data_IF_067973490028
#
_entry.id   IF_067973490028
#
_cell.length_a   1.000
_cell.length_b   1.000
_cell.length_c   1.000
_cell.angle_alpha   90.00
_cell.angle_beta   90.00
_cell.angle_gamma   90.00
#
_symmetry.space_group_name_H-M   'P 1'
#
loop_
_entity.id
_entity.type
_entity.pdbx_description
1 polymer ?
#
# COMPACT_ATOMS: atom_id res chain seq x y z
N UNK A 1 8.74 25.01 -17.88
CA UNK A 1 8.49 26.35 -16.05
C UNK A 1 10.05 26.67 -16.65
N UNK A 2 9.70 28.07 -15.57
CA UNK A 2 10.82 28.99 -14.95
C UNK A 2 11.89 28.06 -13.90
N UNK A 3 12.60 27.88 -14.27
CA UNK A 3 13.36 28.09 -13.02
C UNK A 3 14.02 28.65 -12.16
N UNK A 4 13.29 28.86 -10.53
CA UNK A 4 13.55 29.80 -9.59
C UNK A 4 14.67 29.39 -8.66
N UNK A 5 15.76 30.30 -8.03
CA UNK A 5 16.37 30.20 -6.74
C UNK A 5 16.10 30.59 -6.10
N UNK A 6 16.17 29.57 -5.05
CA UNK A 6 16.07 29.99 -3.30
C UNK A 6 16.96 29.58 -2.38
N UNK A 7 17.11 30.73 -1.50
CA UNK A 7 17.79 30.62 -0.47
C UNK A 7 17.27 30.11 0.56
N UNK A 8 17.75 29.14 1.60
CA UNK A 8 16.96 28.73 3.06
C UNK A 8 18.26 29.14 3.64
N UNK A 9 17.71 30.02 4.31
CA UNK A 9 18.40 30.17 5.64
C UNK A 9 19.44 29.35 7.16
N UNK A 10 18.85 28.57 7.14
CA UNK A 10 19.38 27.50 8.01
C UNK A 10 19.40 26.02 7.33
N UNK A 11 18.02 25.14 6.87
CA UNK A 11 18.38 23.95 6.14
C UNK A 11 16.78 24.01 5.09
N UNK A 12 17.04 23.43 4.08
CA UNK A 12 16.26 22.70 3.26
C UNK A 12 15.19 21.16 4.09
N UNK A 13 14.26 20.97 3.89
CA UNK A 13 13.24 19.83 4.56
C UNK A 13 13.09 19.21 3.14
N UNK A 14 13.61 17.77 3.11
CA UNK A 14 12.93 17.36 1.83
C UNK A 14 12.00 15.93 2.47
N UNK A 15 10.97 16.13 2.00
CA UNK A 15 9.66 15.10 2.61
C UNK A 15 8.78 14.94 1.52
N UNK A 16 9.41 14.43 0.41
CA UNK A 16 8.36 13.97 -1.38
C UNK A 16 8.03 12.56 -1.23
N UNK A 17 8.28 11.51 0.03
CA UNK A 17 7.71 10.55 0.15
C UNK A 17 8.58 9.51 -0.06
N UNK A 18 8.62 7.70 0.25
CA UNK A 18 9.50 7.18 -0.41
C UNK A 18 10.33 7.02 -1.95
N UNK A 19 9.38 7.29 -2.59
CA UNK A 19 9.93 7.18 -4.55
C UNK A 19 10.37 8.50 -4.57
N UNK A 20 9.74 9.67 -4.09
CA UNK A 20 10.21 10.57 -4.73
C UNK A 20 11.71 11.52 -4.06
N UNK A 21 11.48 11.53 -2.87
CA UNK A 21 12.78 11.78 -1.95
C UNK A 21 13.94 11.44 -2.41
N UNK A 22 13.98 10.15 -2.57
CA UNK A 22 15.75 9.67 -3.23
C UNK A 22 15.83 9.94 -4.64
N UNK A 23 14.58 10.20 -5.57
CA UNK A 23 14.84 10.74 -6.81
C UNK A 23 15.58 11.91 -7.51
N UNK A 24 14.65 12.81 -6.37
CA UNK A 24 15.14 14.27 -6.13
C UNK A 24 16.70 14.37 -5.36
N UNK A 25 17.01 13.21 -4.24
CA UNK A 25 18.24 13.64 -4.28
C UNK A 25 19.21 13.44 -5.13
N UNK A 26 19.11 11.48 -6.37
CA UNK A 26 20.08 11.61 -7.48
C UNK A 26 20.17 12.42 -8.28
N UNK A 27 18.93 12.91 -8.38
CA UNK A 27 18.49 14.16 -9.71
C UNK A 27 19.79 15.39 -9.37
N UNK A 28 19.28 15.85 -8.04
CA UNK A 28 20.76 16.58 -7.14
C UNK A 28 22.22 16.40 -7.08
N UNK A 29 22.66 14.89 -7.61
CA UNK A 29 24.33 14.40 -7.67
C UNK A 29 24.15 13.54 -5.98
N UNK A 30 22.98 13.32 -5.31
CA UNK A 30 23.69 12.42 -4.13
C UNK A 30 22.75 11.47 -4.45
N UNK A 31 24.29 10.34 -4.33
CA UNK A 31 23.45 8.78 -4.73
C UNK A 31 24.62 7.70 -4.66
N UNK A 32 24.58 7.07 -5.27
CA UNK A 32 25.66 5.69 -5.90
C UNK A 32 26.23 6.57 -7.28
N UNK A 33 27.29 6.88 -6.77
CA UNK A 33 28.21 7.44 -8.31
C UNK A 33 28.29 6.81 -9.37
N UNK A 34 28.10 5.79 -9.70
CA UNK A 34 28.47 5.03 -10.71
C UNK A 34 26.98 5.28 -10.86
N UNK A 35 25.94 4.90 -10.79
CA UNK A 35 24.68 4.83 -11.06
C UNK A 35 24.30 6.58 -11.68
N UNK A 36 24.34 7.27 -10.81
CA UNK A 36 25.05 8.90 -11.19
C UNK A 36 25.20 9.62 -12.43
N UNK A 37 26.53 8.39 -12.34
CA UNK A 37 27.25 8.95 -13.76
C UNK A 37 26.72 8.41 -15.14
N UNK A 38 25.92 7.15 -14.66
CA UNK A 38 24.62 6.47 -16.03
C UNK A 38 23.93 7.79 -16.97
N UNK A 39 23.69 8.12 -15.65
CA UNK A 39 23.06 9.55 -16.00
C UNK A 39 23.27 10.51 -16.79
N UNK A 40 24.56 10.81 -16.44
CA UNK A 40 25.59 12.14 -16.80
C UNK A 40 25.15 13.15 -15.48
N UNK A 41 24.48 12.62 -14.70
CA UNK A 41 24.88 13.67 -13.12
C UNK A 41 25.98 13.83 -12.81
N UNK A 42 26.42 15.04 -12.26
CA UNK A 42 27.96 15.01 -11.41
C UNK A 42 27.55 14.63 -10.03
N UNK A 43 28.23 14.18 -9.31
CA UNK A 43 28.16 13.70 -7.91
C UNK A 43 28.83 14.50 -7.37
N UNK A 44 28.22 14.75 -6.61
CA UNK A 44 28.21 16.39 -5.34
C UNK A 44 28.55 15.50 -4.11
N UNK A 45 27.50 14.13 -3.79
CA UNK A 45 27.64 13.83 -2.60
C UNK A 45 27.41 11.81 -2.88
N UNK A 46 28.50 10.88 -2.64
CA UNK A 46 28.40 9.55 -3.13
C UNK A 46 28.14 9.11 -1.89
N UNK A 47 26.34 8.89 -1.91
CA UNK A 47 26.02 8.01 -0.71
C UNK A 47 25.43 6.85 -1.44
N UNK A 48 25.57 5.71 -1.46
CA UNK A 48 24.91 4.53 -2.06
C UNK A 48 23.89 3.88 -1.43
N UNK A 49 23.59 4.37 -0.59
CA UNK A 49 22.39 3.53 0.68
C UNK A 49 21.07 4.70 -0.55
N UNK A 50 21.05 5.81 -0.98
CA UNK A 50 20.17 6.55 -1.54
C UNK A 50 19.39 5.68 -2.62
N UNK A 51 17.95 5.05 -2.22
CA UNK A 51 17.13 4.71 -3.11
C UNK A 51 17.28 2.87 -2.91
N UNK A 52 17.91 2.55 -2.03
CA UNK A 52 18.29 1.09 -1.78
C UNK A 52 17.12 0.97 0.00
N UNK A 53 16.70 -0.38 -0.20
CA UNK A 53 15.86 -1.06 1.02
C UNK A 53 14.66 -0.53 1.09
N UNK A 54 14.33 -0.41 0.06
CA UNK A 54 12.79 -0.01 -0.52
C UNK A 54 11.97 -0.96 0.10
N UNK A 55 10.98 -0.74 0.98
CA UNK A 55 10.05 -1.63 1.72
C UNK A 55 8.56 -1.67 1.71
N UNK A 56 8.14 -2.34 1.76
CA UNK A 56 6.38 -2.22 1.39
C UNK A 56 5.61 -3.05 1.71
N UNK A 57 4.12 -3.02 2.60
CA UNK A 57 3.72 -4.07 3.11
C UNK A 57 3.00 -4.81 1.93
N UNK A 58 3.13 -5.78 1.54
CA UNK A 58 2.54 -6.71 0.35
C UNK A 58 1.10 -7.09 0.90
N UNK A 59 -0.02 -6.54 0.36
CA UNK A 59 -1.19 -6.81 0.98
C UNK A 59 -2.22 -8.09 -0.08
N UNK A 60 -2.45 -9.10 0.36
CA UNK A 60 -3.39 -9.90 -0.67
C UNK A 60 -4.55 -10.41 0.06
N UNK A 61 -5.64 -10.77 -0.71
CA UNK A 61 -7.26 -10.58 -0.08
C UNK A 61 -7.30 -12.29 -0.33
N UNK A 62 -8.40 -12.87 0.31
CA UNK A 62 -9.30 -13.70 0.58
C UNK A 62 -10.51 -12.94 0.39
N UNK A 63 -11.47 -13.13 -1.06
CA UNK A 63 -12.89 -12.60 -1.26
C UNK A 63 -14.04 -14.11 -0.91
N UNK A 64 -15.07 -13.52 -0.22
CA UNK A 64 -16.12 -14.34 0.11
C UNK A 64 -17.13 -14.04 -0.37
N UNK A 65 -18.12 -14.46 -1.03
CA UNK A 65 -19.58 -14.45 -1.39
C UNK A 65 -20.09 -14.43 -0.39
N UNK A 66 -21.19 -13.89 0.18
CA UNK A 66 -22.48 -13.73 1.05
C UNK A 66 -23.68 -13.48 0.77
N UNK A 67 -24.47 -14.91 1.52
CA UNK A 67 -25.73 -14.67 1.45
C UNK A 67 -26.56 -13.39 2.10
N UNK A 68 -25.87 -12.78 2.81
CA UNK A 68 -26.29 -11.72 3.23
C UNK A 68 -26.57 -10.35 2.07
N UNK A 69 -27.68 -9.50 2.55
CA UNK A 69 -27.46 -8.36 1.44
C UNK A 69 -27.33 -7.26 2.22
N UNK A 70 -26.50 -7.24 3.25
CA UNK A 70 -25.72 -6.03 4.04
C UNK A 70 -24.34 -5.62 3.54
N UNK A 71 -23.80 -6.29 2.76
CA UNK A 71 -22.46 -5.39 2.33
C UNK A 71 -22.57 -4.48 1.31
N UNK A 72 -21.43 -3.54 1.75
CA UNK A 72 -21.13 -2.13 0.77
C UNK A 72 -21.28 -2.38 -0.77
N UNK A 73 -21.56 -3.59 -1.25
CA UNK A 73 -21.57 -4.00 -2.37
C UNK A 73 -23.45 -3.37 -2.83
N UNK A 74 -24.11 -3.96 -2.37
CA UNK A 74 -25.71 -3.40 -2.76
C UNK A 74 -25.94 -1.46 -2.02
N UNK A 75 -24.80 -0.83 -1.34
CA UNK A 75 -25.14 0.30 -0.58
C UNK A 75 -25.23 1.38 -1.77
N UNK A 76 -24.71 0.66 -3.14
CA UNK A 76 -24.28 1.91 -3.98
C UNK A 76 -25.64 1.71 -5.20
N UNK A 77 -26.41 0.70 -5.51
CA UNK A 77 -27.27 0.46 -6.02
C UNK A 77 -28.60 1.52 -6.21
N UNK A 78 -29.24 1.95 -7.12
CA UNK A 78 -29.98 2.93 -7.24
C UNK A 78 -31.29 2.54 -7.18
N UNK A 79 -32.42 2.41 -6.23
CA UNK A 79 -32.41 4.13 -5.58
C UNK A 79 -31.89 4.08 -4.03
N UNK A 80 -31.70 2.95 -3.45
CA UNK A 80 -30.88 2.56 -2.06
C UNK A 80 -29.74 3.94 -2.28
N UNK A 81 -28.79 3.82 -2.69
CA UNK A 81 -28.00 5.16 -2.88
C UNK A 81 -28.43 6.34 -2.16
N UNK A 82 -29.44 6.44 -3.05
CA UNK A 82 -29.95 7.54 -2.40
C UNK A 82 -30.65 8.07 -0.75
N UNK A 83 -31.25 6.59 -0.55
CA UNK A 83 -31.81 6.72 0.71
C UNK A 83 -30.45 6.55 1.73
N UNK A 84 -29.58 6.07 1.64
CA UNK A 84 -27.86 5.90 2.17
C UNK A 84 -28.21 7.29 2.38
N UNK A 85 -27.43 8.19 1.18
CA UNK A 85 -27.23 9.56 1.37
C UNK A 85 -27.66 10.01 2.59
N UNK A 86 -29.48 10.46 2.05
CA UNK A 86 -30.51 10.94 2.86
C UNK A 86 -29.95 11.18 4.19
N UNK A 87 -29.98 9.42 4.82
CA UNK A 87 -29.72 8.84 5.67
C UNK A 87 -28.53 9.52 6.51
N UNK A 88 -27.00 9.46 5.91
CA UNK A 88 -26.18 10.14 5.96
C UNK A 88 -26.28 11.91 6.23
N UNK A 89 -26.73 12.56 5.48
CA UNK A 89 -26.75 14.39 5.81
C UNK A 89 -27.83 14.19 6.97
N UNK A 90 -28.49 13.75 7.45
CA UNK A 90 -29.86 14.00 8.12
C UNK A 90 -29.57 13.07 9.58
N UNK A 91 -28.34 12.13 9.61
CA UNK A 91 -28.57 11.06 10.89
C UNK A 91 -26.96 11.35 10.88
N UNK A 92 -26.42 11.18 10.18
CA UNK A 92 -24.77 10.47 10.44
C UNK A 92 -25.14 9.31 10.40
N UNK A 93 -25.60 7.90 9.78
CA UNK A 93 -25.59 7.03 9.66
C UNK A 93 -25.20 5.94 8.62
N UNK A 94 -25.21 4.88 8.56
CA UNK A 94 -25.70 4.31 7.17
C UNK A 94 -23.99 3.73 6.55
N UNK A 95 -24.01 3.07 5.34
CA UNK A 95 -23.11 2.86 5.04
C UNK A 95 -22.14 3.97 4.21
N UNK A 96 -22.25 5.18 4.50
CA UNK A 96 -21.39 6.11 4.01
C UNK A 96 -20.88 7.01 5.44
N UNK A 97 -20.59 6.04 6.27
CA UNK A 97 -20.12 6.65 7.64
C UNK A 97 -18.93 5.06 7.69
N UNK A 98 -19.01 3.66 6.99
CA UNK A 98 -17.69 3.29 6.72
C UNK A 98 -16.80 3.61 6.39
N UNK A 99 -15.51 3.30 7.30
CA UNK A 99 -13.99 3.47 6.10
C UNK A 99 -13.78 2.05 5.47
N UNK A 100 -14.76 1.46 5.20
CA UNK A 100 -14.47 0.08 4.28
C UNK A 100 -13.91 -1.05 4.91
N UNK A 101 -12.50 -0.74 5.20
CA UNK A 101 -12.07 -1.60 6.48
C UNK A 101 -12.30 -1.77 8.38
N UNK A 102 -13.45 -2.07 8.30
CA UNK A 102 -14.47 -1.79 8.94
C UNK A 102 -13.81 -2.57 10.44
N UNK A 103 -13.09 -3.78 10.05
CA UNK A 103 -12.51 -4.46 11.27
C UNK A 103 -10.93 -5.12 11.16
N UNK A 104 -10.05 -5.25 11.96
CA UNK A 104 -8.79 -5.71 11.89
C UNK A 104 -7.77 -6.30 13.03
N UNK A 105 -6.99 -6.80 12.65
CA UNK A 105 -5.87 -7.11 13.54
C UNK A 105 -4.75 -7.19 13.44
N UNK A 106 -3.80 -7.39 14.28
CA UNK A 106 -2.41 -7.81 14.61
C UNK A 106 -1.75 -8.61 15.31
N UNK A 107 -1.14 -9.64 14.56
CA UNK A 107 -1.31 -11.11 15.18
C UNK A 107 0.23 -11.18 15.02
N UNK A 108 1.12 -12.51 15.24
CA UNK A 108 2.50 -12.37 15.45
C UNK A 108 2.28 -14.00 14.60
N UNK A 109 2.85 -14.21 13.58
CA UNK A 109 2.86 -15.35 12.12
C UNK A 109 3.66 -16.81 13.11
N UNK A 110 4.55 -16.67 13.90
CA UNK A 110 5.01 -17.32 14.67
C UNK A 110 5.38 -17.11 15.95
N UNK A 111 5.66 -17.60 17.00
CA UNK A 111 6.40 -17.15 18.79
C UNK A 111 7.31 -16.38 18.68
N UNK A 112 8.47 -17.05 17.76
CA UNK A 112 9.58 -17.00 16.96
C UNK A 112 10.20 -15.68 16.44
N UNK A 113 8.89 -14.72 16.20
CA UNK A 113 8.82 -13.40 15.59
C UNK A 113 8.69 -12.34 17.22
N UNK A 114 10.19 -11.55 16.52
CA UNK A 114 10.43 -10.49 17.65
C UNK A 114 8.94 -9.34 18.17
N UNK A 115 7.93 -9.84 17.28
CA UNK A 115 6.41 -8.39 17.23
C UNK A 115 5.51 -8.82 16.70
N UNK A 116 4.66 -8.82 16.51
CA UNK A 116 3.10 -8.68 15.69
C UNK A 116 4.21 -8.43 14.32
N UNK A 117 3.42 -9.24 13.14
CA UNK A 117 4.49 -9.37 11.93
C UNK A 117 3.02 -9.04 10.75
N UNK A 118 2.06 -9.33 11.16
CA UNK A 118 1.05 -9.94 10.32
C UNK A 118 -0.30 -8.61 10.60
N UNK A 119 -0.64 -8.36 9.88
CA UNK A 119 -2.10 -7.25 9.97
C UNK A 119 -3.02 -7.79 9.15
N UNK A 120 -4.25 -7.93 9.62
CA UNK A 120 -5.56 -8.23 8.90
C UNK A 120 -6.52 -6.86 9.04
N UNK A 121 -7.42 -7.16 7.68
CA UNK A 121 -8.27 -5.86 7.32
C UNK A 121 -9.74 -6.88 7.26
N UNK A 122 -10.78 -6.31 7.90
CA UNK A 122 -12.57 -6.64 6.66
C UNK A 122 -13.03 -5.92 6.50
N UNK A 123 -13.31 -6.17 4.99
CA UNK A 123 -14.20 -4.55 4.68
C UNK A 123 -15.34 -5.69 4.41
N UNK A 124 -16.45 -4.98 4.47
CA UNK A 124 -18.07 -6.23 4.09
C UNK A 124 -18.54 -5.67 2.52
N UNK A 125 -17.49 -6.03 2.04
CA UNK A 125 -17.62 -5.82 0.39
C UNK A 125 -16.72 -6.68 -0.59
N UNK A 126 -16.89 -6.82 -1.87
CA UNK A 126 -16.06 -7.28 -3.00
C UNK A 126 -14.77 -6.12 -2.86
N UNK A 127 -13.43 -6.59 -2.51
CA UNK A 127 -12.40 -5.37 -3.17
C UNK A 127 -11.61 -6.45 -3.87
N UNK A 128 -11.80 -6.17 -5.17
CA UNK A 128 -10.85 -6.51 -6.11
C UNK A 128 -10.37 -5.37 -7.07
N UNK A 129 -9.02 -5.72 -7.47
CA UNK A 129 -8.31 -5.29 -8.41
C UNK A 129 -7.92 -3.25 -7.19
N UNK A 130 -8.34 -3.26 -6.24
CA UNK A 130 -8.18 -1.96 -5.22
C UNK A 130 -9.23 -1.37 -4.93
N UNK A 131 -10.55 -1.89 -5.09
CA UNK A 131 -11.91 -1.51 -5.30
C UNK A 131 -11.98 -1.17 -6.68
N UNK A 132 -11.30 -1.08 -7.82
CA UNK A 132 -11.54 -0.60 -9.35
C UNK A 132 -12.32 -1.53 -9.94
N UNK A 133 -12.74 -2.78 -9.37
CA UNK A 133 -13.31 -4.22 -10.00
C UNK A 133 -14.47 -4.36 -8.94
N UNK A 134 -15.83 -4.51 -9.43
CA UNK A 134 -16.79 -5.14 -8.73
C UNK A 134 -17.37 -6.49 -9.90
N UNK A 135 -18.05 -7.45 -9.08
CA UNK A 135 -18.61 -8.42 -9.75
C UNK A 135 -19.86 -7.79 -10.11
N UNK A 136 -20.68 -8.43 -11.13
CA UNK A 136 -21.50 -7.86 -11.64
C UNK A 136 -22.87 -7.85 -10.77
N UNK A 137 -22.30 -8.89 -10.18
CA UNK A 137 -23.87 -9.08 -9.41
C UNK A 137 -23.37 -10.18 -7.86
N UNK A 138 -24.33 -9.49 -6.40
CA UNK A 138 -24.14 -9.97 -5.45
C UNK A 138 -23.68 -9.72 -4.23
N UNK A 139 -23.37 -9.82 -3.34
CA UNK A 139 -22.54 -9.32 -1.63
C UNK A 139 -21.54 -10.22 -1.42
N UNK A 140 -20.63 -9.60 -0.68
CA UNK A 140 -19.36 -10.21 -0.30
C UNK A 140 -18.80 -9.54 0.96
N UNK A 141 -17.53 -10.18 1.57
CA UNK A 141 -16.56 -9.55 2.48
C UNK A 141 -15.44 -10.18 1.73
N UNK A 142 -14.43 -9.18 2.17
CA UNK A 142 -12.80 -9.29 2.14
C UNK A 142 -12.21 -9.19 3.16
N UNK A 143 -11.18 -10.08 2.93
CA UNK A 143 -10.31 -10.58 4.38
C UNK A 143 -8.94 -10.00 3.48
N UNK A 144 -8.02 -8.92 4.18
CA UNK A 144 -6.84 -8.43 3.66
C UNK A 144 -5.99 -8.62 4.54
N UNK A 145 -4.96 -9.74 4.28
CA UNK A 145 -3.87 -10.10 5.10
C UNK A 145 -2.41 -9.12 4.69
N UNK A 146 -2.02 -8.79 5.48
CA UNK A 146 -0.65 -7.79 4.93
C UNK A 146 0.71 -8.34 5.96
N UNK A 147 1.76 -8.39 5.08
CA UNK A 147 2.93 -9.09 5.77
C UNK A 147 3.90 -7.12 6.34
N UNK A 148 3.44 -7.16 7.39
CA UNK A 148 4.60 -6.42 8.00
C UNK A 148 5.73 -6.30 8.30
N UNK A 149 7.17 -5.27 8.16
CA UNK A 149 8.06 -5.65 8.36
C UNK A 149 8.95 -6.37 7.23
N UNK A 150 8.78 -6.77 6.16
CA UNK A 150 9.18 -7.65 4.82
C UNK A 150 10.93 -7.67 5.19
N UNK A 151 11.61 -8.74 5.11
CA UNK A 151 12.63 -8.78 4.89
C UNK A 151 13.45 -8.68 3.50
N UNK A 152 12.72 -8.75 2.50
CA UNK A 152 12.70 -8.50 0.86
C UNK A 152 12.79 -6.96 1.11
N UNK A 153 13.82 -6.42 -0.08
CA UNK A 153 14.33 -4.85 -0.05
C UNK A 153 14.28 -4.78 -1.73
N UNK A 154 13.90 -3.51 -1.80
CA UNK A 154 14.06 -3.07 -2.95
C UNK A 154 14.84 -2.13 -3.25
N UNK A 155 14.53 -1.33 -4.84
CA UNK A 155 14.97 -0.09 -4.89
C UNK A 155 14.24 0.70 -5.67
N UNK A 156 14.77 2.26 -5.88
CA UNK A 156 14.21 3.51 -6.40
C UNK A 156 15.74 3.93 -6.62
N UNK A 157 15.47 4.16 -7.93
CA UNK A 157 16.87 4.38 -9.27
C UNK A 157 16.39 5.44 -9.93
N UNK A 158 16.95 6.35 -10.76
CA UNK A 158 16.91 6.97 -11.98
C UNK A 158 16.28 6.19 -13.36
N UNK A 159 15.21 6.55 -14.12
CA UNK A 159 15.17 6.41 -15.32
C UNK A 159 15.61 7.05 -16.34
N UNK A 160 15.99 8.31 -16.30
CA UNK A 160 16.75 9.53 -16.90
C UNK A 160 17.32 10.70 -15.97
N UNK A 161 17.53 11.45 -16.04
CA UNK A 161 18.05 12.70 -15.71
C UNK A 161 17.38 14.01 -15.73
N UNK A 162 16.16 13.35 -16.70
CA UNK A 162 14.71 14.09 -16.58
C UNK A 162 14.23 14.08 -15.75
N UNK A 163 13.67 15.36 -14.91
CA UNK A 163 13.09 15.56 -13.79
C UNK A 163 11.31 15.09 -13.50
N UNK A 164 11.30 14.89 -15.05
CA UNK A 164 9.47 14.83 -15.11
C UNK A 164 9.60 13.32 -15.86
N UNK A 165 10.55 12.65 -15.65
CA UNK A 165 10.18 10.98 -15.65
C UNK A 165 10.23 10.59 -14.52
N UNK A 166 9.42 9.50 -14.52
CA UNK A 166 9.08 8.69 -12.98
C UNK A 166 10.23 7.76 -13.03
N UNK A 167 10.88 7.59 -12.08
CA UNK A 167 11.71 6.69 -11.33
C UNK A 167 11.56 5.42 -11.53
N UNK A 168 12.47 4.37 -12.03
CA UNK A 168 12.13 3.35 -11.57
C UNK A 168 12.14 2.56 -10.37
N UNK A 169 10.42 2.03 -9.81
CA UNK A 169 10.66 1.84 -8.40
C UNK A 169 10.51 -0.37 -8.89
N UNK A 170 11.21 -1.04 -7.97
CA UNK A 170 11.26 -2.62 -7.82
C UNK A 170 10.95 -2.46 -6.26
N UNK A 171 10.06 -3.40 -6.22
CA UNK A 171 9.64 -3.51 -4.61
C UNK A 171 10.48 -4.83 -4.37
N UNK A 172 10.54 -5.57 -5.07
CA UNK A 172 11.21 -7.14 -4.90
C UNK A 172 10.79 -7.74 -4.26
N UNK A 173 9.13 -7.51 -4.15
CA UNK A 173 7.99 -8.54 -3.03
C UNK A 173 8.38 -10.06 -3.33
N UNK A 174 8.73 -10.77 -1.85
CA UNK A 174 8.52 -12.01 -1.95
C UNK A 174 10.00 -12.32 -2.24
N UNK A 175 11.14 -11.69 -2.12
CA UNK A 175 12.35 -12.17 -2.69
C UNK A 175 13.57 -13.52 -1.75
N UNK A 176 12.20 -12.90 -0.18
CA UNK A 176 13.06 -14.21 0.15
C UNK A 176 11.86 -15.17 0.88
N UNK A 177 12.13 -16.57 1.32
CA UNK A 177 11.52 -17.32 1.56
C UNK A 177 10.94 -17.22 3.14
N UNK A 178 11.64 -16.34 4.20
CA UNK A 178 10.57 -15.81 5.17
C UNK A 178 9.65 -15.04 4.52
N UNK A 179 9.49 -14.28 3.79
CA UNK A 179 8.28 -13.85 3.69
C UNK A 179 7.34 -14.14 2.50
N UNK A 180 7.68 -15.31 2.04
CA UNK A 180 6.95 -16.21 0.97
C UNK A 180 5.80 -17.04 2.42
N UNK A 181 7.01 -17.55 3.01
CA UNK A 181 6.78 -18.65 4.09
C UNK A 181 5.30 -17.84 5.11
N UNK A 182 5.60 -16.47 5.72
CA UNK A 182 4.52 -15.84 6.69
C UNK A 182 3.72 -15.65 5.68
N UNK A 183 4.11 -14.97 4.56
CA UNK A 183 2.57 -14.51 3.79
C UNK A 183 1.53 -15.88 3.31
N UNK A 184 1.90 -16.86 3.08
CA UNK A 184 1.38 -18.27 2.84
C UNK A 184 0.76 -18.35 4.55
N UNK A 185 1.16 -18.16 5.14
CA UNK A 185 0.50 -18.64 6.56
C UNK A 185 -0.49 -17.77 7.10
N UNK A 186 -0.57 -16.33 6.74
CA UNK A 186 -1.26 -15.10 6.58
C UNK A 186 -2.31 -15.39 5.43
N UNK A 187 -2.46 -16.04 4.22
CA UNK A 187 -3.19 -16.22 3.82
C UNK A 187 -4.50 -17.36 4.11
N UNK A 188 -3.46 -18.60 4.30
CA UNK A 188 -4.07 -19.27 5.67
C UNK A 188 -5.35 -19.10 6.63
N UNK A 189 -4.96 -17.70 7.47
CA UNK A 189 -5.42 -17.10 8.17
C UNK A 189 -6.21 -16.38 7.69
N UNK A 190 -6.40 -15.91 6.89
CA UNK A 190 -7.32 -14.91 6.44
C UNK A 190 -8.68 -16.14 5.68
N UNK A 191 -8.27 -16.99 5.23
CA UNK A 191 -9.36 -18.23 4.62
C UNK A 191 -9.70 -18.87 6.31
N UNK A 192 -9.33 -19.23 7.04
CA UNK A 192 -10.03 -19.88 8.29
C UNK A 192 -10.71 -18.61 9.19
N UNK A 193 -10.42 -17.72 9.29
CA UNK A 193 -11.37 -16.13 9.72
C UNK A 193 -12.96 -16.27 8.90
N UNK A 194 -12.50 -16.07 7.64
CA UNK A 194 -13.57 -16.12 6.35
C UNK A 194 -14.87 -17.28 6.55
N UNK A 195 -14.11 -18.18 6.81
CA UNK A 195 -14.82 -19.50 7.36
C UNK A 195 -15.30 -19.87 8.65
N UNK A 196 -15.25 -18.89 9.48
CA UNK A 196 -15.33 -19.54 11.30
C UNK A 196 -16.92 -18.94 11.05
N UNK A 197 -17.84 -20.13 11.85
CA UNK A 197 -18.99 -20.12 12.04
C UNK A 197 -19.46 -18.39 13.07
N UNK A 198 -20.20 -18.20 13.29
CA UNK A 198 -20.37 -16.58 13.80
C UNK A 198 -21.26 -17.38 15.46
#
# INVERSE_FOLDING_TARGET
GQAHEVQANKEVLLSAGAYNSPQILMLSGIGDGEELKKHGISVAKHLPGVGKNLQDHLVYFTIFNSSYKDSLDSAENFPVVVKNLLNYLLFKKGPFTSNIAEAGGFVQSSPDQPAVDTQFHFGPNYYVEHGFSNPETGNGYSIGGELLNPTSKGTVTLSSSDFKANPVIDHNYLSTDDDVQRSIWGYKVTEKIGLAEA
#
